data_IF_348389719808
#
_entry.id   IF_348389719808
#
_cell.length_a   1.000
_cell.length_b   1.000
_cell.length_c   1.000
_cell.angle_alpha   90.00
_cell.angle_beta   90.00
_cell.angle_gamma   90.00
#
_symmetry.space_group_name_H-M   'P 1'
#
loop_
_entity.id
_entity.type
_entity.pdbx_description
1 polymer ?
#
# COMPACT_ATOMS: atom_id res chain seq x y z
N UNK A 1 -4.09 -28.32 -14.89
CA UNK A 1 -5.02 -28.36 -13.96
C UNK A 1 -5.38 -26.83 -13.17
N UNK A 2 -6.40 -26.46 -12.80
CA UNK A 2 -6.57 -25.29 -12.37
C UNK A 2 -6.37 -25.37 -10.76
N UNK A 3 -5.97 -23.86 -10.23
CA UNK A 3 -5.31 -23.59 -9.55
C UNK A 3 -5.74 -24.49 -7.59
N UNK A 4 -7.21 -24.43 -7.94
CA UNK A 4 -7.83 -25.02 -6.58
C UNK A 4 -8.03 -26.69 -6.98
N UNK A 5 -7.97 -27.35 -8.04
CA UNK A 5 -7.78 -28.39 -7.97
C UNK A 5 -6.42 -28.76 -7.67
N UNK A 6 -5.11 -28.45 -8.00
CA UNK A 6 -3.92 -28.16 -7.19
C UNK A 6 -4.09 -28.26 -5.99
N UNK A 7 -4.31 -27.48 -5.25
CA UNK A 7 -5.02 -27.12 -3.83
C UNK A 7 -5.48 -28.80 -3.41
N UNK A 8 -6.80 -29.35 -4.11
CA UNK A 8 -7.73 -30.20 -3.56
C UNK A 8 -6.69 -31.60 -3.80
N UNK A 9 -5.87 -31.53 -4.54
CA UNK A 9 -4.93 -32.67 -4.79
C UNK A 9 -3.68 -32.76 -3.71
N UNK A 10 -3.22 -31.72 -4.10
CA UNK A 10 -2.45 -31.91 -2.25
C UNK A 10 -2.82 -31.86 -0.80
N UNK A 11 -3.99 -31.81 -0.90
CA UNK A 11 -4.35 -32.26 0.69
C UNK A 11 -5.16 -33.52 0.46
N UNK A 12 -5.42 -34.49 -0.63
CA UNK A 12 -5.66 -35.81 -0.40
C UNK A 12 -4.87 -36.77 -0.22
N UNK A 13 -3.10 -36.24 -0.01
CA UNK A 13 -1.90 -37.00 0.86
C UNK A 13 -0.85 -36.37 0.44
N UNK A 14 0.08 -36.83 1.54
CA UNK A 14 1.26 -36.48 1.10
C UNK A 14 2.17 -36.70 0.05
N UNK A 15 1.62 -37.96 -0.90
CA UNK A 15 2.51 -38.28 -2.07
C UNK A 15 1.73 -37.07 -3.11
N UNK A 16 0.79 -36.67 -3.08
CA UNK A 16 0.10 -35.65 -4.12
C UNK A 16 0.51 -34.46 -3.35
N UNK A 17 0.67 -34.23 -2.55
CA UNK A 17 1.50 -32.88 -1.99
C UNK A 17 2.98 -32.64 -2.68
N UNK A 18 3.46 -33.23 -2.62
CA UNK A 18 4.74 -33.64 -3.22
C UNK A 18 4.88 -33.61 -4.63
N UNK A 19 4.15 -34.41 -4.99
CA UNK A 19 3.71 -33.85 -6.89
C UNK A 19 2.71 -32.46 -7.04
N UNK A 20 2.53 -32.21 -6.36
CA UNK A 20 2.34 -30.40 -6.46
C UNK A 20 3.23 -29.71 -6.41
N UNK A 21 3.87 -29.87 -5.81
CA UNK A 21 5.42 -28.84 -5.30
C UNK A 21 6.05 -28.80 -6.57
N UNK A 22 5.88 -29.81 -7.23
CA UNK A 22 6.90 -29.77 -8.63
C UNK A 22 6.28 -29.27 -9.75
N UNK A 23 5.10 -29.58 -9.59
CA UNK A 23 4.33 -28.75 -11.01
C UNK A 23 4.02 -26.89 -10.77
N UNK A 24 4.75 -26.85 -12.39
CA UNK A 24 5.22 -25.41 -12.47
C UNK A 24 3.59 -24.53 -12.24
N UNK A 25 3.38 -23.18 -12.07
CA UNK A 25 1.70 -23.07 -11.85
C UNK A 25 2.56 -21.55 -12.63
N UNK A 26 1.10 -20.65 -12.91
CA UNK A 26 1.80 -19.51 -13.27
C UNK A 26 0.94 -18.26 -12.02
N UNK A 27 0.96 -18.58 -10.98
CA UNK A 27 0.95 -18.02 -9.74
C UNK A 27 2.24 -17.15 -9.85
N UNK A 28 1.90 -15.62 -9.19
CA UNK A 28 2.82 -14.83 -9.29
C UNK A 28 2.72 -14.67 -7.41
N UNK A 29 1.82 -15.04 -7.08
CA UNK A 29 1.23 -14.51 -5.63
C UNK A 29 0.34 -14.80 -5.02
N UNK A 30 0.37 -14.20 -3.55
CA UNK A 30 -1.42 -14.23 -3.04
C UNK A 30 -1.27 -12.75 -2.09
N UNK A 31 -2.84 -12.96 -2.56
CA UNK A 31 -3.29 -11.41 -1.70
C UNK A 31 -4.09 -12.11 -0.32
N UNK A 32 -3.80 -11.28 0.65
CA UNK A 32 -4.95 -11.19 1.85
C UNK A 32 -5.73 -10.42 2.65
N UNK A 33 -7.10 -10.82 2.83
CA UNK A 33 -8.10 -9.68 2.65
C UNK A 33 -8.59 -9.91 4.16
N UNK A 34 -9.02 -9.04 4.86
CA UNK A 34 -9.82 -9.35 6.50
C UNK A 34 -10.54 -7.99 6.11
N UNK A 35 -11.46 -8.85 6.13
CA UNK A 35 -13.27 -7.53 6.59
C UNK A 35 -13.95 -8.35 7.48
N UNK A 36 -15.26 -7.91 7.66
CA UNK A 36 -16.09 -7.94 8.70
C UNK A 36 -16.78 -9.60 8.42
N UNK A 37 -16.99 -9.88 7.30
CA UNK A 37 -17.52 -11.35 6.67
C UNK A 37 -16.34 -12.18 6.85
N UNK A 38 -15.04 -11.84 7.25
CA UNK A 38 -14.25 -13.21 7.41
C UNK A 38 -12.92 -12.90 6.64
N UNK A 39 -12.08 -14.16 6.38
CA UNK A 39 -10.54 -13.46 5.93
C UNK A 39 -10.35 -14.16 4.77
N UNK A 40 -9.67 -13.85 3.56
CA UNK A 40 -10.21 -14.50 2.63
C UNK A 40 -8.64 -14.41 1.87
N UNK A 41 -7.87 -15.47 1.54
CA UNK A 41 -6.62 -16.08 0.62
C UNK A 41 -7.08 -15.87 -0.97
N UNK A 42 -6.64 -14.87 -1.78
CA UNK A 42 -7.09 -14.91 -3.11
C UNK A 42 -5.46 -15.30 -3.68
N UNK A 43 -5.61 -16.51 -4.40
CA UNK A 43 -4.72 -16.95 -5.77
C UNK A 43 -4.65 -15.77 -6.52
N UNK A 44 -3.28 -15.45 -7.26
CA UNK A 44 -3.07 -14.12 -8.15
C UNK A 44 -2.21 -15.16 -9.20
N UNK A 45 -2.72 -15.08 -10.75
CA UNK A 45 -2.08 -14.58 -11.81
C UNK A 45 -1.96 -13.42 -12.64
N UNK A 46 -0.88 -12.67 -12.31
CA UNK A 46 0.06 -11.87 -12.95
C UNK A 46 -0.83 -10.82 -12.07
N UNK A 47 -1.90 -10.37 -12.71
CA UNK A 47 -2.80 -9.14 -11.82
C UNK A 47 -4.47 -10.07 -11.83
N UNK A 48 -4.81 -11.05 -12.30
CA UNK A 48 -5.39 -11.66 -12.57
C UNK A 48 -5.91 -12.50 -10.78
N UNK A 49 -7.36 -12.44 -10.62
CA UNK A 49 -7.76 -13.36 -8.98
C UNK A 49 -8.40 -14.46 -9.96
N UNK A 50 -7.47 -15.94 -9.84
CA UNK A 50 -7.62 -16.64 -10.31
C UNK A 50 -8.19 -18.07 -9.47
N UNK A 51 -8.19 -17.63 -8.11
CA UNK A 51 -8.94 -18.34 -6.87
C UNK A 51 -9.05 -18.05 -5.68
N UNK A 52 -9.92 -18.75 -5.05
CA UNK A 52 -10.44 -17.99 -4.06
C UNK A 52 -10.29 -19.15 -2.62
N UNK A 53 -9.56 -18.66 -1.50
CA UNK A 53 -9.93 -19.45 -0.18
C UNK A 53 -10.42 -18.86 1.23
N UNK A 54 -11.57 -18.48 1.36
CA UNK A 54 -12.26 -18.22 2.74
C UNK A 54 -12.58 -19.15 3.37
N UNK A 55 -11.93 -18.01 4.93
CA UNK A 55 -12.34 -18.61 6.32
C UNK A 55 -13.16 -18.06 7.30
N UNK A 56 -14.47 -18.49 7.15
CA UNK A 56 -15.66 -17.74 7.54
C UNK A 56 -16.17 -18.95 8.92
N UNK A 57 -16.85 -17.96 10.02
CA UNK A 57 -17.29 -18.62 11.05
C UNK A 57 -18.35 -19.83 10.84
N UNK A 58 -18.68 -20.89 11.54
CA UNK A 58 -19.65 -21.51 11.05
C UNK A 58 -20.83 -21.30 11.34
N UNK A 59 -21.79 -21.12 10.72
CA UNK A 59 -23.21 -20.64 11.14
C UNK A 59 -23.99 -21.55 12.25
N UNK A 60 -24.99 -21.50 13.18
CA UNK A 60 -25.05 -22.14 14.31
C UNK A 60 -26.00 -23.38 13.53
N UNK A 61 -26.77 -23.32 12.77
CA UNK A 61 -27.57 -24.59 11.68
C UNK A 61 -26.64 -25.41 11.26
N UNK A 62 -25.72 -25.66 11.04
CA UNK A 62 -24.62 -26.86 10.63
C UNK A 62 -23.61 -27.76 11.78
N UNK A 63 -24.48 -27.26 13.00
CA UNK A 63 -24.02 -28.47 14.16
C UNK A 63 -24.12 -29.78 14.36
N UNK A 64 -23.51 -30.44 12.96
CA UNK A 64 -24.04 -32.20 12.96
C UNK A 64 -22.59 -32.34 13.17
N UNK A 65 -21.27 -32.02 13.26
CA UNK A 65 -20.13 -33.32 13.35
C UNK A 65 -19.04 -32.35 13.70
N UNK A 66 -18.21 -32.07 14.51
CA UNK A 66 -17.50 -31.40 15.12
C UNK A 66 -16.12 -31.60 14.04
N UNK A 67 -16.10 -31.70 12.86
CA UNK A 67 -15.42 -32.34 11.89
C UNK A 67 -15.75 -30.69 11.07
N UNK A 68 -13.92 -30.35 10.63
CA UNK A 68 -13.69 -28.80 9.75
C UNK A 68 -13.98 -29.15 8.44
N UNK A 69 -15.45 -28.70 8.29
CA UNK A 69 -16.25 -28.66 7.02
C UNK A 69 -15.00 -27.78 6.00
N UNK A 70 -14.52 -28.34 4.89
CA UNK A 70 -14.03 -27.65 4.15
C UNK A 70 -15.05 -28.16 2.63
N UNK A 71 -15.21 -27.51 1.71
CA UNK A 71 -15.68 -27.58 0.62
C UNK A 71 -15.04 -26.41 -1.18
N UNK A 72 -14.99 -27.23 -1.67
CA UNK A 72 -14.47 -26.70 -3.04
C UNK A 72 -15.50 -26.75 -4.67
N UNK A 73 -15.39 -25.76 -4.86
CA UNK A 73 -16.43 -25.33 -6.05
C UNK A 73 -15.36 -24.50 -6.66
N UNK A 74 -15.35 -25.18 -8.58
CA UNK A 74 -14.57 -24.51 -9.36
C UNK A 74 -13.62 -23.19 -8.83
N UNK A 75 -13.43 -22.42 -8.63
CA UNK A 75 -12.52 -21.40 -8.25
C UNK A 75 -12.36 -20.85 -6.60
N UNK A 76 -13.50 -21.27 -5.85
CA UNK A 76 -13.54 -21.60 -4.44
C UNK A 76 -13.28 -22.80 -3.48
N UNK A 77 -12.67 -22.34 -2.29
CA UNK A 77 -12.55 -23.21 -0.85
C UNK A 77 -13.07 -22.31 0.24
N UNK A 78 -14.08 -22.84 0.76
CA UNK A 78 -14.57 -22.97 2.05
C UNK A 78 -14.12 -23.28 2.94
N UNK A 79 -13.73 -23.05 3.99
CA UNK A 79 -13.45 -23.47 5.38
C UNK A 79 -14.04 -22.49 6.09
N UNK A 80 -14.85 -24.33 6.88
CA UNK A 80 -15.74 -23.38 8.25
C UNK A 80 -15.12 -23.44 9.31
N UNK A 81 -14.80 -22.43 10.23
CA UNK A 81 -14.50 -22.39 11.55
C UNK A 81 -15.45 -21.79 12.90
N UNK A 82 -14.98 -22.39 13.96
CA UNK A 82 -15.16 -21.65 15.03
C UNK A 82 -14.45 -20.44 15.17
N UNK A 83 -15.25 -19.37 15.45
CA UNK A 83 -15.14 -17.62 15.68
C UNK A 83 -13.04 -17.46 16.13
N UNK A 84 -13.49 -18.24 17.28
CA UNK A 84 -11.81 -18.22 17.88
C UNK A 84 -10.64 -19.04 16.91
N UNK A 85 -11.18 -19.74 16.08
CA UNK A 85 -10.30 -20.67 15.85
C UNK A 85 -10.11 -20.17 13.69
N UNK A 86 -10.45 -19.00 13.52
CA UNK A 86 -10.32 -18.39 12.24
C UNK A 86 -9.01 -18.01 11.76
N UNK A 87 -8.58 -16.58 13.06
CA UNK A 87 -7.01 -16.79 12.62
C UNK A 87 -5.98 -17.77 12.63
N UNK A 88 -5.87 -18.63 13.82
CA UNK A 88 -4.99 -19.61 13.61
C UNK A 88 -5.16 -21.20 12.24
N UNK A 89 -6.36 -20.93 11.75
CA UNK A 89 -6.76 -21.91 10.66
C UNK A 89 -6.19 -21.28 9.06
N UNK A 90 -6.46 -19.96 9.45
CA UNK A 90 -6.22 -19.33 8.23
C UNK A 90 -4.56 -19.09 8.61
N UNK A 91 -3.66 -19.07 9.20
CA UNK A 91 -2.13 -18.97 9.36
C UNK A 91 -1.85 -19.87 8.93
N UNK A 92 -2.00 -21.48 8.98
CA UNK A 92 -2.18 -22.72 8.92
C UNK A 92 -2.13 -22.82 7.15
N UNK A 93 -3.25 -22.19 6.74
CA UNK A 93 -3.51 -22.29 5.33
C UNK A 93 -2.43 -21.40 4.61
N UNK A 94 -2.21 -20.57 5.25
CA UNK A 94 -1.12 -19.46 4.74
C UNK A 94 0.22 -20.19 4.61
N UNK A 95 0.59 -21.09 5.55
CA UNK A 95 1.78 -21.48 5.87
C UNK A 95 1.77 -22.80 4.86
N UNK A 96 1.03 -23.23 4.60
CA UNK A 96 0.71 -24.98 3.91
C UNK A 96 1.02 -23.88 2.31
N UNK A 97 -0.07 -23.03 1.91
CA UNK A 97 0.06 -22.69 0.38
C UNK A 97 2.26 -21.59 0.24
N UNK A 98 2.19 -21.24 0.99
CA UNK A 98 4.06 -21.00 1.11
C UNK A 98 4.87 -22.21 1.46
N UNK A 99 4.82 -22.87 1.54
CA UNK A 99 5.12 -24.28 1.35
C UNK A 99 5.16 -25.22 -0.16
N UNK A 100 3.59 -25.45 -0.36
CA UNK A 100 3.29 -26.21 -0.90
C UNK A 100 4.01 -25.05 -2.59
N UNK A 101 3.22 -23.75 -2.60
CA UNK A 101 3.61 -23.05 -3.92
C UNK A 101 4.92 -22.11 -4.13
N UNK A 102 5.56 -21.94 -2.80
CA UNK A 102 6.75 -21.15 -2.62
C UNK A 102 6.98 -19.08 -3.49
N UNK A 103 5.15 -19.03 -3.15
CA UNK A 103 5.07 -17.78 -3.74
C UNK A 103 4.88 -16.37 -2.74
N UNK A 104 5.34 -15.43 -3.00
CA UNK A 104 4.80 -13.98 -1.74
C UNK A 104 3.57 -13.65 -1.75
N UNK A 105 3.40 -12.97 -0.67
CA UNK A 105 2.42 -11.81 -0.95
C UNK A 105 2.32 -11.08 -1.40
N UNK A 106 1.64 -11.00 -2.25
CA UNK A 106 1.86 -9.46 -3.00
C UNK A 106 0.88 -8.55 -2.29
N UNK A 107 0.15 -8.51 -2.02
CA UNK A 107 -0.99 -7.30 -1.27
C UNK A 107 -1.28 -7.80 0.39
N UNK A 108 -1.35 -7.27 1.00
CA UNK A 108 -2.35 -7.15 2.38
C UNK A 108 -3.63 -6.11 2.67
N UNK A 109 -5.17 -6.60 2.60
CA UNK A 109 -6.21 -5.73 2.67
C UNK A 109 -6.35 -5.76 4.05
N UNK A 110 -6.72 -4.96 4.74
CA UNK A 110 -7.45 -4.97 6.37
C UNK A 110 -8.38 -4.09 5.82
N UNK A 111 -9.42 -4.06 5.76
CA UNK A 111 -10.75 -3.17 6.51
C UNK A 111 -11.46 -3.39 7.62
N UNK A 112 -10.84 -2.82 8.41
CA UNK A 112 -10.96 -2.29 10.29
C UNK A 112 -12.78 -2.28 10.57
N UNK A 113 -13.16 -1.64 9.76
CA UNK A 113 -14.51 -1.42 9.87
C UNK A 113 -15.37 -2.38 10.30
N UNK A 114 -16.10 -2.77 11.30
CA UNK A 114 -17.17 -3.64 11.49
C UNK A 114 -16.28 -4.94 12.33
N UNK A 115 -14.98 -5.00 12.27
CA UNK A 115 -14.37 -6.01 13.18
C UNK A 115 -14.61 -5.38 15.16
N UNK A 116 -15.07 -6.70 15.69
CA UNK A 116 -15.48 -6.28 16.77
C UNK A 116 -14.09 -5.77 17.88
N UNK A 117 -13.26 -6.17 17.71
CA UNK A 117 -11.84 -5.95 18.39
C UNK A 117 -10.29 -6.48 17.66
N UNK A 118 -10.16 -5.82 16.87
CA UNK A 118 -9.31 -6.35 16.01
C UNK A 118 -7.87 -6.90 16.44
N UNK A 119 -7.77 -8.03 16.81
CA UNK A 119 -6.37 -8.67 17.24
C UNK A 119 -6.04 -9.38 16.17
N UNK A 120 -5.18 -8.68 15.28
CA UNK A 120 -4.57 -9.27 14.30
C UNK A 120 -3.16 -10.08 15.08
N UNK A 121 -3.45 -11.36 15.47
CA UNK A 121 -2.32 -11.91 16.06
C UNK A 121 -1.92 -12.65 14.52
N UNK A 122 -1.91 -12.18 13.06
CA UNK A 122 -1.18 -12.52 12.19
C UNK A 122 -0.24 -12.30 11.88
N UNK A 123 0.27 -13.51 12.06
CA UNK A 123 2.02 -13.56 12.05
C UNK A 123 2.67 -13.49 10.57
N UNK A 124 1.92 -12.64 10.02
CA UNK A 124 2.35 -11.81 8.78
C UNK A 124 3.83 -10.93 8.69
N UNK A 125 4.96 -11.52 8.09
CA UNK A 125 6.28 -11.24 8.29
C UNK A 125 6.61 -10.27 7.54
N UNK A 126 5.58 -10.44 6.13
CA UNK A 126 5.94 -9.51 5.06
C UNK A 126 5.14 -9.44 3.42
N UNK A 127 4.83 -8.50 3.11
CA UNK A 127 4.43 -8.49 2.06
C UNK A 127 4.46 -7.20 0.72
N UNK A 128 4.10 -7.26 -0.59
CA UNK A 128 4.59 -6.12 -1.21
C UNK A 128 4.08 -4.78 -1.11
N UNK A 129 2.30 -5.14 -1.10
CA UNK A 129 1.96 -4.10 -0.56
C UNK A 129 1.07 -4.08 0.99
N UNK A 130 0.70 -3.31 1.50
CA UNK A 130 0.06 -3.06 3.20
C UNK A 130 -1.31 -1.77 2.16
N UNK A 131 -2.86 -2.54 2.36
CA UNK A 131 -3.79 -1.33 2.28
C UNK A 131 -4.39 -1.23 3.52
N UNK A 132 -4.58 -0.73 4.20
CA UNK A 132 -6.07 -0.14 5.19
C UNK A 132 -7.08 0.74 5.12
N UNK A 133 -8.16 0.27 4.70
CA UNK A 133 -9.14 1.36 4.53
C UNK A 133 -10.58 0.45 5.30
N UNK A 134 -10.71 1.65 6.12
CA UNK A 134 -12.41 2.00 6.38
C UNK A 134 -12.15 2.98 6.83
N UNK A 135 -13.56 3.53 7.03
CA UNK A 135 -14.56 4.62 7.95
C UNK A 135 -13.49 5.45 9.28
N UNK A 136 -13.95 4.30 9.90
CA UNK A 136 -13.41 4.74 11.62
C UNK A 136 -11.92 4.26 11.72
N UNK A 137 -10.91 4.86 12.66
CA UNK A 137 -10.17 5.04 12.87
C UNK A 137 -9.94 3.93 13.40
N UNK A 138 -8.69 2.69 12.90
CA UNK A 138 -8.16 2.16 14.09
C UNK A 138 -7.63 2.21 15.42
N UNK A 139 -7.93 1.63 16.25
CA UNK A 139 -7.06 1.65 17.80
C UNK A 139 -5.36 2.07 17.67
N UNK A 140 -4.61 2.93 17.83
CA UNK A 140 -3.62 3.28 17.62
C UNK A 140 -2.64 1.87 17.89
N UNK A 141 -2.97 0.95 19.07
CA UNK A 141 -2.19 0.04 19.35
C UNK A 141 -1.76 -1.50 18.25
N UNK A 142 -2.94 -1.25 17.31
CA UNK A 142 -3.19 -2.03 16.39
C UNK A 142 -2.82 -1.38 15.38
N UNK A 143 -2.61 -0.45 14.81
CA UNK A 143 -2.07 0.56 13.81
C UNK A 143 -0.38 0.11 13.86
N UNK A 144 0.06 0.65 15.15
CA UNK A 144 1.64 0.31 15.60
C UNK A 144 1.75 -0.93 15.18
N UNK A 145 1.50 -1.76 15.56
CA UNK A 145 1.67 -3.25 15.49
C UNK A 145 1.76 -3.48 14.46
N UNK A 146 0.82 -3.28 13.35
CA UNK A 146 0.81 -3.63 11.48
C UNK A 146 1.86 -2.95 11.50
N UNK A 147 2.68 -1.43 11.54
CA UNK A 147 3.56 -0.98 10.64
C UNK A 147 4.68 -1.00 11.18
N UNK A 148 4.97 -2.03 12.02
CA UNK A 148 6.28 -1.81 13.04
C UNK A 148 6.59 -3.72 12.76
N UNK A 149 5.48 -4.83 13.06
CA UNK A 149 5.43 -6.35 12.67
C UNK A 149 5.82 -6.34 11.35
N UNK A 150 5.26 -5.91 10.28
CA UNK A 150 4.53 -6.22 8.65
C UNK A 150 5.99 -5.49 8.31
N UNK A 151 6.68 -6.16 7.68
CA UNK A 151 7.41 -5.48 6.37
C UNK A 151 7.15 -5.60 5.04
N UNK A 152 6.93 -4.05 4.62
CA UNK A 152 6.11 -3.72 3.80
C UNK A 152 7.65 -3.34 2.50
N UNK A 153 7.12 -4.08 1.54
CA UNK A 153 8.66 -4.13 0.72
C UNK A 153 8.63 -3.11 -0.43
N UNK A 154 7.50 -2.46 -0.29
CA UNK A 154 6.88 -1.92 -1.99
C UNK A 154 6.61 -0.73 -1.37
N UNK A 155 4.33 -0.50 -1.15
CA UNK A 155 3.72 0.72 -1.16
C UNK A 155 2.99 0.46 0.54
N UNK A 156 3.06 1.00 1.20
CA UNK A 156 1.85 1.30 2.13
C UNK A 156 0.85 2.42 2.26
N UNK A 157 -0.42 2.26 2.38
CA UNK A 157 -1.08 2.80 1.73
C UNK A 157 -2.66 2.93 3.32
N UNK A 158 -3.08 3.85 3.17
CA UNK A 158 -3.86 4.16 4.73
C UNK A 158 -4.71 5.23 4.34
N UNK A 159 -5.97 4.36 4.04
CA UNK A 159 -7.56 5.05 3.86
C UNK A 159 -8.64 4.96 5.01
N UNK A 160 -7.70 5.82 6.36
CA UNK A 160 -8.39 5.67 7.20
C UNK A 160 -8.18 6.95 8.15
N UNK A 161 -9.16 7.39 9.13
CA UNK A 161 -8.77 8.58 9.88
C UNK A 161 -7.49 7.69 10.86
N UNK A 162 -6.73 9.11 11.47
CA UNK A 162 -5.59 8.24 11.94
C UNK A 162 -5.67 9.38 13.50
N UNK A 163 -4.81 8.87 14.24
CA UNK A 163 -5.05 10.21 15.66
C UNK A 163 -3.95 10.55 15.50
N UNK A 164 -3.79 11.90 15.88
CA UNK A 164 -2.87 13.28 15.83
C UNK A 164 -2.04 12.79 16.52
N UNK A 165 -2.00 11.96 17.88
CA UNK A 165 -0.91 11.64 18.62
C UNK A 165 -0.78 10.31 18.55
N UNK A 166 -0.71 9.96 17.39
CA UNK A 166 0.03 8.32 17.08
C UNK A 166 1.38 8.35 16.70
N UNK A 167 1.47 6.91 17.01
CA UNK A 167 3.50 7.29 16.95
C UNK A 167 3.92 5.77 17.02
N UNK A 168 4.75 5.55 16.07
CA UNK A 168 5.42 4.31 16.13
C UNK A 168 6.72 4.55 15.68
N UNK A 169 7.70 3.49 15.78
CA UNK A 169 9.15 3.93 15.34
C UNK A 169 9.03 3.32 13.61
N UNK A 170 9.37 5.28 13.01
CA UNK A 170 9.62 5.19 11.61
C UNK A 170 10.93 4.34 11.10
N UNK A 171 11.67 4.14 11.86
CA UNK A 171 12.87 3.40 10.91
C UNK A 171 12.64 2.27 10.59
N UNK A 172 11.45 1.74 10.94
CA UNK A 172 10.78 0.52 10.35
C UNK A 172 10.29 0.33 9.23
N UNK A 173 9.97 2.00 8.99
CA UNK A 173 8.76 2.25 7.57
C UNK A 173 9.92 2.29 6.71
N UNK A 174 10.02 1.08 5.81
CA UNK A 174 11.41 1.29 4.32
C UNK A 174 10.67 0.90 3.82
N UNK A 175 9.41 1.43 3.00
CA UNK A 175 8.57 1.16 1.89
C UNK A 175 9.17 2.44 1.05
N UNK A 176 8.85 1.95 -0.50
CA UNK A 176 9.23 2.70 -1.04
C UNK A 176 8.24 3.99 -1.37
N UNK A 177 6.70 3.27 -1.23
CA UNK A 177 5.86 4.67 -1.72
C UNK A 177 4.45 4.83 -0.08
N UNK A 178 4.67 5.69 0.33
CA UNK A 178 3.65 6.40 1.11
C UNK A 178 2.40 6.67 0.53
N UNK A 179 1.36 6.57 1.08
CA UNK A 179 -0.21 7.22 0.63
C UNK A 179 -1.06 7.00 1.89
N UNK A 180 -0.91 8.49 2.52
CA UNK A 180 -2.68 8.71 3.24
C UNK A 180 -3.12 9.67 2.40
N UNK A 181 -4.23 8.95 2.36
CA UNK A 181 -5.64 9.72 1.43
C UNK A 181 -6.97 9.37 1.79
N UNK A 182 -7.71 10.35 1.05
CA UNK A 182 -9.22 10.09 1.20
C UNK A 182 -9.51 10.86 2.32
N UNK A 183 -9.37 9.95 3.68
CA UNK A 183 -10.24 10.98 4.68
C UNK A 183 -9.67 12.13 5.23
N UNK A 184 -10.37 12.96 6.15
CA UNK A 184 -9.99 13.72 6.88
C UNK A 184 -9.11 13.06 8.29
N UNK A 185 -7.83 14.04 8.28
CA UNK A 185 -7.37 13.56 9.27
C UNK A 185 -6.03 12.21 9.09
N UNK A 186 -6.34 11.51 7.68
CA UNK A 186 -5.76 10.40 7.55
C UNK A 186 -4.10 10.68 7.35
N UNK A 187 -3.51 12.46 7.20
CA UNK A 187 -2.65 12.62 7.51
C UNK A 187 -1.73 13.31 8.99
N UNK A 188 -2.59 13.57 9.74
CA UNK A 188 -2.51 14.11 11.13
C UNK A 188 -0.75 13.60 11.61
N UNK A 189 -0.94 12.12 11.42
CA UNK A 189 -0.08 11.51 12.52
C UNK A 189 1.46 11.90 11.78
N UNK A 190 1.54 12.27 10.54
CA UNK A 190 2.66 12.32 10.11
C UNK A 190 2.96 13.93 10.48
N UNK A 191 3.68 13.64 11.43
CA UNK A 191 4.49 14.97 12.42
C UNK A 191 6.10 15.70 11.30
N UNK A 192 6.35 16.41 11.52
CA UNK A 192 7.81 16.82 10.84
C UNK A 192 8.61 16.19 10.77
N UNK A 193 9.28 15.69 12.30
CA UNK A 193 9.79 14.14 12.22
C UNK A 193 9.75 13.12 11.82
N UNK A 194 8.60 13.21 11.69
CA UNK A 194 8.27 11.63 10.52
C UNK A 194 8.12 12.18 9.39
N UNK A 195 8.05 12.90 8.85
CA UNK A 195 7.76 13.17 7.23
C UNK A 195 9.42 13.20 6.88
N UNK A 196 10.42 14.15 7.40
CA UNK A 196 11.60 14.43 7.46
C UNK A 196 12.45 12.57 7.35
N UNK A 197 11.97 11.78 8.23
CA UNK A 197 12.99 10.86 8.61
C UNK A 197 12.72 9.71 7.54
N UNK A 198 11.10 10.02 6.46
CA UNK A 198 10.60 9.30 5.87
C UNK A 198 11.97 9.08 4.53
N UNK A 199 12.19 7.69 4.05
CA UNK A 199 12.79 7.70 2.83
C UNK A 199 11.99 6.68 1.53
N UNK A 200 10.80 7.70 1.27
CA UNK A 200 10.20 6.98 0.19
C UNK A 200 10.55 8.01 -1.06
N UNK A 201 10.26 7.02 -2.06
CA UNK A 201 10.23 7.38 -3.46
C UNK A 201 9.31 8.81 -3.88
N UNK A 202 7.96 8.28 -3.77
CA UNK A 202 6.86 8.46 -3.77
C UNK A 202 6.20 8.73 -2.47
N UNK A 203 5.80 10.01 -2.22
CA UNK A 203 4.47 10.09 -1.03
C UNK A 203 3.17 10.89 -1.33
N UNK A 204 2.33 10.79 -1.25
CA UNK A 204 1.00 11.19 -1.11
C UNK A 204 0.40 11.42 0.27
N UNK A 205 0.10 12.56 0.72
CA UNK A 205 0.13 12.96 1.89
C UNK A 205 -1.12 14.26 2.35
N UNK A 206 -2.31 13.38 2.55
CA UNK A 206 -3.21 14.61 2.51
C UNK A 206 -3.81 14.40 3.52
N UNK A 207 -4.86 15.48 4.15
CA UNK A 207 -5.33 16.14 5.41
C UNK A 207 -3.99 15.91 6.70
N UNK A 208 -2.71 16.83 5.78
CA UNK A 208 -1.70 16.86 7.29
C UNK A 208 -1.85 18.07 7.79
N UNK A 209 -1.15 18.40 9.25
CA UNK A 209 -0.81 19.69 9.57
C UNK A 209 0.62 19.89 9.56
N UNK A 210 1.48 19.35 8.46
CA UNK A 210 2.21 19.96 7.90
C UNK A 210 2.40 21.59 7.86
N UNK A 211 3.39 22.29 8.16
CA UNK A 211 4.04 23.52 7.73
C UNK A 211 4.62 24.05 6.83
N UNK A 212 4.91 25.29 5.85
CA UNK A 212 5.39 25.09 5.17
C UNK A 212 6.49 25.26 5.21
N UNK A 213 7.79 25.44 6.57
CA UNK A 213 8.60 25.19 7.12
C UNK A 213 9.35 23.66 6.66
N UNK A 214 8.01 23.04 7.30
CA UNK A 214 8.75 21.28 7.07
C UNK A 214 8.60 20.58 6.26
N UNK A 215 8.03 21.51 4.83
CA UNK A 215 7.96 21.10 3.28
C UNK A 215 9.32 21.57 2.75
N UNK A 216 9.50 22.97 2.94
CA UNK A 216 11.08 23.26 2.57
C UNK A 216 12.04 22.95 3.10
N UNK A 217 12.24 22.82 4.66
CA UNK A 217 13.22 21.61 4.91
C UNK A 217 12.84 20.20 3.88
N UNK A 218 12.13 19.40 3.73
CA UNK A 218 12.45 18.54 2.66
C UNK A 218 13.00 18.61 1.58
N UNK A 219 12.28 19.65 1.12
CA UNK A 219 12.86 20.27 -0.33
C UNK A 219 14.14 20.67 -0.51
N UNK A 220 14.83 21.50 0.40
CA UNK A 220 16.20 22.16 0.60
C UNK A 220 17.02 20.17 0.80
N UNK A 221 16.86 19.64 1.78
CA UNK A 221 17.64 18.43 1.87
C UNK A 221 17.63 18.01 0.42
N UNK A 222 15.96 16.99 -0.52
CA UNK A 222 16.41 16.72 -1.10
C UNK A 222 17.16 17.77 -2.55
N UNK A 223 17.35 19.17 -2.57
CA UNK A 223 18.16 19.83 -3.12
C UNK A 223 19.60 19.94 -3.27
N UNK A 224 20.17 19.18 -1.86
CA UNK A 224 21.56 19.44 -1.69
C UNK A 224 22.18 17.97 -1.20
N UNK A 225 21.05 17.47 -1.66
CA UNK A 225 21.68 15.70 -1.33
C UNK A 225 21.81 15.31 -2.60
N UNK A 226 22.06 13.72 -2.44
CA UNK A 226 22.60 13.04 -3.86
C UNK A 226 21.68 12.14 -4.12
N UNK A 227 21.01 12.16 -3.21
CA UNK A 227 19.18 11.39 -3.77
C UNK A 227 18.89 11.87 -4.94
N UNK A 228 18.94 10.17 -6.29
CA UNK A 228 18.59 10.46 -7.64
C UNK A 228 17.68 9.52 -7.64
N UNK A 229 16.87 8.87 -6.82
CA UNK A 229 15.83 7.80 -6.52
C UNK A 229 14.49 8.73 -6.14
N UNK A 230 14.47 9.75 -5.67
CA UNK A 230 13.23 10.46 -5.00
C UNK A 230 12.57 10.98 -6.48
N UNK A 231 10.96 10.80 -6.57
CA UNK A 231 10.29 10.75 -8.03
C UNK A 231 9.05 11.79 -7.41
N UNK A 232 8.37 11.75 -6.67
CA UNK A 232 7.30 12.68 -5.92
C UNK A 232 6.80 12.72 -4.55
N UNK A 233 6.52 13.92 -4.76
CA UNK A 233 5.73 14.54 -2.88
C UNK A 233 4.58 15.23 -3.57
N UNK A 234 3.68 14.60 -2.49
CA UNK A 234 2.38 15.78 -3.12
C UNK A 234 1.90 15.66 -1.46
N UNK A 235 1.46 16.44 -0.65
CA UNK A 235 1.27 17.21 0.54
C UNK A 235 -0.16 18.32 0.40
N UNK A 236 -0.90 17.98 0.73
CA UNK A 236 -1.95 18.67 1.30
C UNK A 236 -2.00 18.61 2.61
N UNK A 237 -2.45 20.15 2.97
CA UNK A 237 -3.14 20.28 4.30
C UNK A 237 -4.19 20.96 4.80
N UNK A 238 -5.12 20.37 5.31
CA UNK A 238 -6.15 21.53 6.39
C UNK A 238 -6.21 22.83 6.62
N UNK A 239 -4.92 23.32 6.75
CA UNK A 239 -4.86 24.52 7.20
C UNK A 239 -4.58 25.01 5.44
N UNK A 240 -4.04 26.33 5.72
CA UNK A 240 -3.26 27.29 4.20
C UNK A 240 -2.12 27.33 4.60
N UNK A 241 -1.54 26.61 3.06
CA UNK A 241 -0.32 26.62 3.42
C UNK A 241 0.65 27.42 2.80
N UNK A 242 0.90 28.79 3.77
CA UNK A 242 1.25 29.70 3.02
C UNK A 242 2.97 29.68 3.87
N UNK A 243 3.42 30.38 3.35
CA UNK A 243 5.22 30.48 3.71
C UNK A 243 6.49 30.09 2.53
N UNK A 244 5.95 28.89 1.44
CA UNK A 244 6.48 28.51 0.72
C UNK A 244 7.04 29.33 -0.59
N UNK A 245 8.53 28.83 -0.16
CA UNK A 245 9.11 30.35 -1.22
C UNK A 245 10.82 29.72 -1.91
N UNK A 246 10.71 29.51 -3.20
CA UNK A 246 11.31 28.53 -3.59
C UNK A 246 12.73 29.92 -4.57
N UNK A 247 12.12 30.85 -4.20
CA UNK A 247 13.15 32.29 -5.16
C UNK A 247 14.59 32.11 -5.52
N UNK A 248 15.15 31.56 -3.74
CA UNK A 248 16.53 31.41 -3.08
C UNK A 248 17.30 29.96 -4.23
N UNK A 249 16.39 29.14 -5.29
CA UNK A 249 16.60 28.21 -6.26
C UNK A 249 16.49 28.32 -7.58
N UNK A 250 16.71 29.68 -7.88
CA UNK A 250 16.42 30.03 -9.63
C UNK A 250 15.65 29.61 -10.03
N UNK A 251 13.64 29.46 -9.71
CA UNK A 251 12.77 28.89 -10.34
C UNK A 251 12.69 29.28 -11.74
N UNK A 252 12.95 28.76 -12.46
CA UNK A 252 11.82 29.07 -14.13
C UNK A 252 10.46 28.94 -14.43
N UNK A 253 10.06 29.43 -15.11
CA UNK A 253 8.93 28.53 -15.73
C UNK A 253 8.70 27.78 -16.70
N UNK A 254 7.96 27.04 -16.74
CA UNK A 254 7.78 25.68 -17.84
C UNK A 254 8.67 26.23 -19.20
N UNK A 255 9.23 25.33 -19.27
CA UNK A 255 9.68 25.66 -21.08
C UNK A 255 9.59 24.03 -21.27
N UNK A 256 8.22 23.88 -22.86
CA UNK A 256 8.04 22.95 -23.26
C UNK A 256 9.38 22.57 -24.25
N UNK A 257 10.77 22.68 -24.56
CA UNK A 257 11.74 22.28 -24.72
C UNK A 257 12.52 21.25 -23.65
N UNK A 258 12.37 21.54 -22.51
CA UNK A 258 13.73 20.73 -21.35
C UNK A 258 12.87 20.27 -20.87
N UNK A 259 11.23 20.10 -20.83
CA UNK A 259 10.57 18.56 -20.37
C UNK A 259 8.90 18.81 -21.05
N UNK A 260 7.90 17.87 -20.84
CA UNK A 260 6.67 17.82 -20.70
C UNK A 260 5.78 18.73 -20.38
N UNK A 261 4.51 18.76 -20.69
CA UNK A 261 3.47 19.49 -20.19
C UNK A 261 3.24 18.57 -18.51
N UNK A 262 2.94 17.59 -19.29
CA UNK A 262 2.43 16.47 -17.99
C UNK A 262 3.31 15.47 -17.86
N UNK A 263 3.21 15.80 -16.31
CA UNK A 263 4.11 14.78 -15.22
C UNK A 263 3.57 13.45 -15.28
N UNK A 264 4.29 12.54 -15.65
CA UNK A 264 3.72 10.58 -15.42
C UNK A 264 3.71 10.60 -13.86
N UNK A 265 2.90 11.13 -12.99
CA UNK A 265 2.90 10.04 -11.56
C UNK A 265 2.50 9.01 -11.28
N UNK A 266 1.96 8.03 -12.48
CA UNK A 266 1.79 6.76 -12.07
C UNK A 266 1.93 6.09 -13.35
N UNK A 267 1.48 4.76 -14.09
CA UNK A 267 1.06 4.27 -14.86
C UNK A 267 -0.91 4.91 -15.65
N UNK A 268 -1.19 4.91 -14.76
CA UNK A 268 -2.74 5.61 -15.10
C UNK A 268 -3.14 6.97 -14.54
N UNK A 269 -1.99 7.74 -14.39
CA UNK A 269 -2.44 9.60 -13.92
C UNK A 269 -1.15 10.06 -14.25
N UNK A 270 -1.53 11.55 -14.82
CA UNK A 270 -0.32 12.30 -14.96
C UNK A 270 -1.15 13.64 -14.64
N UNK A 271 -0.23 14.27 -13.98
CA UNK A 271 -0.21 15.59 -13.96
C UNK A 271 0.10 16.67 -14.87
N UNK A 272 -0.67 17.93 -15.22
CA UNK A 272 -0.59 18.90 -16.20
C UNK A 272 0.41 19.71 -15.01
N UNK A 273 1.59 20.36 -15.57
CA UNK A 273 2.69 20.70 -14.75
C UNK A 273 2.92 22.16 -15.49
N UNK A 274 2.21 22.53 -16.61
CA UNK A 274 2.52 23.74 -17.39
C UNK A 274 2.60 24.91 -16.72
N UNK A 275 1.52 25.34 -15.29
CA UNK A 275 1.56 26.33 -14.40
C UNK A 275 2.83 26.10 -13.06
N UNK A 276 3.59 25.13 -13.01
CA UNK A 276 4.34 25.17 -12.36
C UNK A 276 5.65 25.66 -12.59
N UNK A 277 6.76 26.05 -11.46
CA UNK A 277 7.87 26.36 -11.45
C UNK A 277 9.08 25.06 -11.37
N UNK A 278 10.11 25.54 -12.38
CA UNK A 278 11.16 24.42 -12.43
C UNK A 278 12.33 24.67 -12.05
N UNK A 279 12.80 23.50 -11.11
CA UNK A 279 13.95 24.21 -9.96
C UNK A 279 15.20 23.05 -10.60
N UNK A 280 16.12 23.56 -11.41
CA UNK A 280 17.52 22.03 -11.88
C UNK A 280 18.26 22.29 -10.81
N UNK A 281 18.52 21.06 -10.17
CA UNK A 281 20.07 20.72 -9.24
C UNK A 281 21.28 20.35 -10.15
N UNK A 282 22.28 20.69 -9.54
CA UNK A 282 23.60 20.82 -10.29
C UNK A 282 23.70 19.58 -10.62
N UNK A 283 23.29 18.21 -10.45
CA UNK A 283 23.58 17.21 -11.27
C UNK A 283 22.20 17.26 -12.72
N UNK A 284 21.67 17.96 -12.90
CA UNK A 284 20.72 18.45 -13.93
C UNK A 284 19.48 17.41 -13.52
N UNK A 285 19.16 16.77 -12.54
CA UNK A 285 17.89 16.69 -12.32
C UNK A 285 16.97 17.71 -12.47
N UNK A 286 15.87 18.13 -12.98
CA UNK A 286 14.89 18.93 -12.40
C UNK A 286 13.39 18.43 -11.57
N UNK A 287 13.28 19.07 -11.00
CA UNK A 287 11.82 19.18 -10.08
C UNK A 287 10.76 20.49 -10.41
N UNK A 288 9.79 19.53 -10.64
CA UNK A 288 8.39 20.87 -11.34
C UNK A 288 7.95 21.39 -9.68
N UNK A 289 7.76 22.10 -9.06
CA UNK A 289 6.93 22.98 -8.05
C UNK A 289 5.52 23.30 -8.51
N UNK A 290 4.55 22.52 -8.43
CA UNK A 290 3.33 22.97 -8.03
C UNK A 290 2.16 23.33 -7.51
N UNK A 291 2.22 24.39 -6.69
CA UNK A 291 0.97 24.78 -5.48
C UNK A 291 -0.32 25.38 -6.03
N UNK A 292 -1.04 24.72 -5.28
CA UNK A 292 -2.62 26.02 -4.96
C UNK A 292 -2.74 25.67 -3.52
N UNK A 293 -3.97 26.30 -3.68
CA UNK A 293 -4.74 26.66 -2.40
C UNK A 293 -4.94 25.12 -1.54
N UNK A 294 -3.54 25.23 -0.85
CA UNK A 294 -3.33 23.97 0.52
C UNK A 294 -3.08 22.83 -0.18
N UNK A 295 -2.40 22.45 -1.45
CA UNK A 295 -1.82 21.30 -2.10
C UNK A 295 -0.32 21.99 -2.57
N UNK A 296 0.91 21.23 -2.46
CA UNK A 296 1.83 21.17 -3.28
C UNK A 296 2.40 20.17 -3.35
N UNK A 297 2.48 19.48 -4.90
CA UNK A 297 3.53 19.14 -5.34
C UNK A 297 4.81 19.12 -5.93
N UNK A 298 5.72 18.78 -5.53
CA UNK A 298 7.04 18.24 -5.93
C UNK A 298 7.48 17.28 -6.96
N UNK A 299 7.69 16.87 -8.37
CA UNK A 299 7.94 16.34 -9.43
C UNK A 299 8.86 16.17 -9.83
N UNK A 300 9.98 14.89 -9.87
CA UNK A 300 11.10 15.39 -9.90
C UNK A 300 11.42 14.46 -11.36
N UNK A 301 11.57 15.02 -12.56
CA UNK A 301 11.47 14.25 -13.88
C UNK A 301 12.83 13.66 -14.21
N UNK A 302 12.22 12.17 -14.00
CA UNK A 302 13.38 11.29 -14.70
C UNK A 302 13.56 10.98 -15.92
N UNK A 303 12.04 11.18 -16.14
CA UNK A 303 12.06 10.98 -17.87
C UNK A 303 11.04 12.59 -18.19
N UNK A 304 12.20 13.24 -19.11
CA UNK A 304 11.57 14.47 -19.20
C UNK A 304 10.18 14.39 -20.36
N UNK A 305 10.26 13.72 -21.15
CA UNK A 305 9.35 13.56 -22.04
C UNK A 305 8.45 12.22 -22.08
N UNK A 306 7.62 11.78 -20.95
CA UNK A 306 7.00 10.45 -20.98
C UNK A 306 6.43 10.49 -21.81
N UNK A 307 5.67 9.58 -22.42
CA UNK A 307 4.49 9.01 -22.91
C UNK A 307 3.24 8.97 -21.74
N UNK A 308 1.98 9.63 -22.09
CA UNK A 308 1.02 9.81 -21.40
C UNK A 308 -0.24 9.23 -22.24
N UNK A 309 -0.36 8.49 -23.45
CA UNK A 309 -1.15 8.16 -24.31
C UNK A 309 -1.90 6.88 -23.45
N UNK A 310 -3.17 7.13 -23.15
CA UNK A 310 -4.34 6.53 -22.35
C UNK A 310 -4.02 6.78 -20.67
N UNK A 311 -2.72 7.35 -19.93
CA UNK A 311 -3.08 8.17 -18.96
C UNK A 311 -4.47 9.03 -18.74
N UNK A 312 -5.20 8.78 -17.57
CA UNK A 312 -5.64 9.73 -17.30
C UNK A 312 -5.30 11.53 -17.03
N UNK A 313 -5.60 12.15 -17.08
CA UNK A 313 -4.84 13.62 -16.91
C UNK A 313 -5.55 14.31 -16.15
N UNK A 314 -4.84 14.85 -14.97
CA UNK A 314 -5.19 15.83 -13.74
C UNK A 314 -4.92 17.06 -13.96
N UNK A 315 -5.51 18.45 -13.83
CA UNK A 315 -5.36 19.81 -13.44
C UNK A 315 -5.26 20.09 -12.24
#
# INVERSE_FOLDING_TARGET
MDIISLVSLSLASRRCQRIVKLVKTKLTGFNIQIKESGIELLFVDSQRIVGYWIFEPEKKENRGSGDMEMSFHANLIRSYHSEEDIQQSMKLGLDYLKDLFKKPINKFYLHPDGLPECPLQIELKECNELLVKGKKALKDEYLKTILETIMVKTKCTLWIPINPTFECNTNLLKFKELKCVEYEGCGHWITRNVFLNLKCTHMQLYHTLLEADAVMSFFERWYHSDDTVFHVLVVQTDKLFDGLNFDRFQPKPWNPEQRSRHFLYSSTMAYDCSTGIDIMRNDGLLCTVYMTNGCALFGVWHDRFPDVSGVSQIV
#
